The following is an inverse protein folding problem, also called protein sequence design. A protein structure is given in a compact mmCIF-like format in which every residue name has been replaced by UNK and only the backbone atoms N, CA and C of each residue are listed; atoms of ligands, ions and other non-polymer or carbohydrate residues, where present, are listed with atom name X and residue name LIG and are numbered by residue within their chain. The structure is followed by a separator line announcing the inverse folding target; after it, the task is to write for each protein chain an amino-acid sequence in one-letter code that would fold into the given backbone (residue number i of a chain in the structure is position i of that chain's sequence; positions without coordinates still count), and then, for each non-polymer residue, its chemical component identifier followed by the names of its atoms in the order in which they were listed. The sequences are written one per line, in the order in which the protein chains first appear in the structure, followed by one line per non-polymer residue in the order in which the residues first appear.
data_IF_504619661533
#
_entry.id   IF_504619661533
#
_cell.length_a   1.000
_cell.length_b   1.000
_cell.length_c   1.000
_cell.angle_alpha   90.00
_cell.angle_beta   90.00
_cell.angle_gamma   90.00
#
_symmetry.space_group_name_H-M   'P 1'
#
loop_
_entity.id
_entity.type
_entity.pdbx_description
1 polymer ?
#
# COMPACT_ATOMS: atom_id res chain seq x y z
N UNK A 1 12.84 12.88 0.11
CA UNK A 1 11.46 12.66 1.39
C UNK A 1 11.30 11.34 1.07
N UNK A 2 11.74 10.87 2.45
CA UNK A 2 11.03 9.32 2.44
C UNK A 2 9.44 9.28 2.17
N UNK A 3 9.10 7.90 1.36
CA UNK A 3 7.78 7.89 0.87
C UNK A 3 7.23 7.31 1.99
N UNK A 4 6.19 7.70 2.91
CA UNK A 4 5.40 6.88 3.97
C UNK A 4 4.96 5.64 3.44
N UNK A 5 5.45 4.31 3.76
CA UNK A 5 4.83 2.81 4.01
C UNK A 5 3.55 3.57 4.77
N UNK A 6 2.69 3.23 3.60
CA UNK A 6 1.25 3.12 4.26
C UNK A 6 0.61 1.76 4.58
N UNK A 7 1.35 0.59 4.28
CA UNK A 7 0.81 -0.38 4.91
C UNK A 7 1.87 -1.82 4.21
N UNK A 8 1.71 -2.72 5.09
CA UNK A 8 2.93 -4.00 4.40
C UNK A 8 2.58 -5.25 5.07
N UNK A 9 2.09 -5.96 3.94
CA UNK A 9 2.26 -7.51 4.13
C UNK A 9 2.81 -8.29 4.08
N UNK A 10 3.09 -9.72 4.40
CA UNK A 10 3.83 -10.87 3.80
C UNK A 10 2.68 -11.52 2.36
N UNK A 11 3.41 -12.44 2.15
CA UNK A 11 2.85 -13.10 0.82
C UNK A 11 2.40 -14.44 1.82
N UNK A 12 2.15 -15.33 0.53
CA UNK A 12 2.03 -16.83 0.84
C UNK A 12 3.56 -17.28 1.36
N UNK A 13 4.86 -16.83 -0.02
CA UNK A 13 5.98 -17.17 0.28
C UNK A 13 6.83 -16.87 1.38
N UNK A 14 6.38 -15.61 2.88
CA UNK A 14 6.92 -14.97 3.24
C UNK A 14 7.70 -13.96 2.88
N UNK A 15 7.72 -13.73 1.41
CA UNK A 15 8.33 -11.98 1.14
C UNK A 15 7.36 -11.10 1.65
N UNK A 16 8.13 -10.69 2.56
CA UNK A 16 7.75 -8.89 2.68
C UNK A 16 7.59 -7.56 1.65
N UNK A 17 6.38 -7.41 1.66
CA UNK A 17 5.68 -6.16 0.65
C UNK A 17 5.50 -5.04 1.36
N UNK A 18 6.05 -3.86 1.15
CA UNK A 18 5.96 -2.39 1.76
C UNK A 18 4.94 -1.89 0.74
N UNK A 19 3.77 -1.32 0.57
CA UNK A 19 3.06 -0.65 0.27
C UNK A 19 2.94 0.82 0.25
N UNK A 20 3.46 1.91 -0.51
CA UNK A 20 4.08 3.10 -0.45
C UNK A 20 3.04 3.71 -1.10
N UNK A 21 3.24 5.29 -0.70
CA UNK A 21 2.24 5.97 -1.50
C UNK A 21 3.22 7.51 -1.85
N UNK A 22 3.69 7.97 -3.45
CA UNK A 22 4.43 8.42 -3.44
C UNK A 22 4.12 9.79 -4.66
N UNK A 23 4.25 10.82 -4.74
CA UNK A 23 4.21 11.61 -5.78
C UNK A 23 5.32 11.45 -6.37
N UNK A 24 4.79 11.12 -7.97
CA UNK A 24 5.45 11.05 -9.37
C UNK A 24 6.43 12.53 -9.64
N UNK A 25 7.49 12.57 -10.60
CA UNK A 25 7.73 13.22 -11.04
C UNK A 25 6.95 14.77 -11.83
N UNK A 26 5.98 14.40 -12.47
CA UNK A 26 4.39 14.95 -12.95
C UNK A 26 3.46 15.16 -12.10
N UNK A 27 3.52 15.36 -10.36
CA UNK A 27 2.90 15.60 -9.96
C UNK A 27 1.65 14.70 -9.42
N UNK A 28 1.19 13.72 -10.26
CA UNK A 28 0.59 12.54 -9.66
C UNK A 28 0.87 11.90 -8.69
N UNK A 29 -0.04 11.30 -7.66
CA UNK A 29 0.05 10.33 -6.70
C UNK A 29 0.52 9.17 -7.38
N UNK A 30 0.77 7.89 -6.53
CA UNK A 30 0.48 6.56 -7.44
C UNK A 30 1.25 5.38 -6.10
N UNK A 31 0.48 4.70 -6.28
CA UNK A 31 0.89 3.93 -4.96
C UNK A 31 1.55 2.44 -5.79
N UNK A 32 2.57 2.01 -4.92
CA UNK A 32 3.57 1.17 -5.44
C UNK A 32 3.61 0.18 -4.17
N UNK A 33 4.02 -1.00 -4.68
CA UNK A 33 4.31 -1.95 -3.76
C UNK A 33 5.44 -2.47 -4.00
N UNK A 34 6.30 -2.64 -3.09
CA UNK A 34 7.59 -2.78 -2.85
C UNK A 34 8.01 -4.18 -2.42
N UNK A 35 8.80 -4.66 -2.72
CA UNK A 35 9.37 -6.17 -2.03
C UNK A 35 10.74 -6.32 -2.58
N UNK A 36 11.74 -7.02 -2.18
CA UNK A 36 13.11 -7.34 -2.23
C UNK A 36 13.00 -7.99 -3.69
N UNK A 37 11.91 -8.59 -4.21
CA UNK A 37 12.58 -9.25 -5.28
C UNK A 37 11.72 -8.37 -7.06
N UNK A 38 10.56 -7.24 -6.47
CA UNK A 38 10.20 -6.04 -7.23
C UNK A 38 9.79 -4.92 -6.85
N UNK A 39 9.29 -4.05 -7.49
CA UNK A 39 8.38 -3.15 -7.61
C UNK A 39 7.19 -2.82 -8.11
N UNK A 40 6.13 -2.98 -7.80
CA UNK A 40 5.15 -3.39 -8.88
C UNK A 40 3.89 -2.07 -8.55
N UNK A 41 3.98 -1.17 -9.65
CA UNK A 41 2.95 0.25 -9.68
C UNK A 41 1.45 -0.48 -9.39
N UNK A 42 1.01 -0.32 -8.85
CA UNK A 42 -0.77 -0.47 -8.35
C UNK A 42 -1.82 0.52 -8.86
N UNK A 43 -1.08 1.40 -8.59
CA UNK A 43 -2.59 2.53 -8.98
C UNK A 43 -1.71 4.07 -9.82
N UNK A 44 -1.99 4.50 -10.70
CA UNK A 44 -1.24 6.08 -10.79
C UNK A 44 -2.63 6.69 -10.84
N UNK A 45 -2.98 7.69 -10.28
CA UNK A 45 -4.22 9.43 -10.25
C UNK A 45 -3.48 9.86 -10.41
N UNK A 46 -4.42 10.21 -11.85
CA UNK A 46 -3.62 11.16 -13.08
C UNK A 46 -4.52 12.58 -12.57
N UNK A 47 -5.42 12.85 -11.45
CA UNK A 47 -6.25 13.83 -11.13
C UNK A 47 -5.35 14.51 -10.04
N UNK A 48 -5.24 16.39 -10.73
CA UNK A 48 -4.09 16.82 -10.10
C UNK A 48 -3.98 17.35 -8.97
N UNK A 49 -5.03 17.59 -7.90
CA UNK A 49 -4.93 18.22 -6.95
C UNK A 49 -5.47 17.43 -5.31
N UNK A 50 -6.11 16.03 -5.72
CA UNK A 50 -7.00 15.96 -4.05
C UNK A 50 -6.52 14.00 -4.38
N UNK A 51 -5.62 13.81 -4.80
CA UNK A 51 -5.09 11.89 -4.95
C UNK A 51 -4.78 11.59 -3.87
N UNK A 52 -4.34 12.13 -2.66
CA UNK A 52 -3.00 11.92 -1.74
C UNK A 52 -4.10 10.49 -0.51
N UNK A 53 -5.53 11.34 -0.31
CA UNK A 53 -6.05 10.81 0.53
C UNK A 53 -6.73 9.16 -0.03
N UNK A 54 -6.90 9.26 -1.38
CA UNK A 54 -7.99 8.28 -2.07
C UNK A 54 -6.35 7.44 -2.23
N UNK A 55 -5.49 7.28 -2.77
CA UNK A 55 -4.34 6.51 -2.87
C UNK A 55 -3.78 5.66 -1.52
N UNK A 56 -3.77 6.36 -0.59
CA UNK A 56 -4.03 6.18 0.82
C UNK A 56 -5.05 5.09 0.91
N UNK A 57 -5.98 5.12 0.38
CA UNK A 57 -7.56 4.33 0.65
C UNK A 57 -7.14 3.18 -0.52
N UNK A 58 -6.87 3.47 -1.76
CA UNK A 58 -6.44 2.52 -2.43
C UNK A 58 -5.47 1.56 -2.12
N UNK A 59 -4.36 1.93 -1.47
CA UNK A 59 -3.13 1.40 -0.82
C UNK A 59 -3.43 0.02 0.28
N UNK A 60 -4.35 0.73 1.34
CA UNK A 60 -5.11 0.05 2.87
C UNK A 60 -6.19 -1.29 2.12
N UNK A 61 -6.59 -0.95 1.04
CA UNK A 61 -7.75 -1.61 0.24
C UNK A 61 -7.07 -2.54 -0.36
N UNK A 62 -6.00 -2.49 -1.20
CA UNK A 62 -4.76 -3.31 -2.04
C UNK A 62 -4.43 -4.14 -1.02
N UNK A 63 -4.06 -4.25 0.47
CA UNK A 63 -3.24 -5.06 1.22
C UNK A 63 -4.72 -5.90 1.97
N UNK A 64 -5.40 -5.52 2.07
CA UNK A 64 -6.50 -6.11 2.26
C UNK A 64 -7.14 -7.69 1.46
N UNK A 65 -6.78 -7.29 0.14
CA UNK A 65 -6.55 -7.85 -0.86
C UNK A 65 -5.79 -8.74 -0.85
N UNK A 66 -4.98 -9.06 -0.16
CA UNK A 66 -3.57 -9.77 -0.62
C UNK A 66 -3.47 -11.12 0.37
N UNK A 67 -3.65 -12.56 -0.53
CA UNK A 67 -3.90 -13.45 0.65
C UNK A 67 -2.26 -13.73 1.20
N UNK A 68 -2.25 -13.84 2.47
CA UNK A 68 -1.18 -13.68 3.66
C UNK A 68 -1.15 -12.27 4.17
N UNK A 69 -2.34 -10.97 3.70
CA UNK A 69 -2.69 -9.75 4.36
C UNK A 69 -2.91 -10.20 6.04
N UNK A 70 -2.44 -10.96 6.89
CA UNK A 70 -2.87 -10.82 8.62
C UNK A 70 -2.41 -9.31 8.43
N UNK A 71 -4.12 -8.91 8.63
CA UNK A 71 -4.12 -7.78 9.28
C UNK A 71 -4.32 -8.55 10.83
N UNK A 72 -3.33 -7.92 11.69
CA UNK A 72 -2.98 -7.95 12.61
C UNK A 72 -4.35 -7.43 13.59
N UNK A 73 -5.19 -8.31 13.41
CA UNK A 73 -6.87 -8.63 14.35
C UNK A 73 -6.34 -7.86 15.54
N UNK A 74 -6.24 -7.26 16.31
CA UNK A 74 -6.34 -6.99 17.64
C UNK A 74 -6.96 -7.99 18.31
N UNK A 75 -6.87 -8.90 19.34
CA UNK A 75 -7.55 -9.63 20.01
C UNK A 75 -8.33 -8.68 21.25
N UNK A 76 -9.58 -8.63 20.75
CA UNK A 76 -10.71 -7.53 21.66
C UNK A 76 -11.77 -8.01 20.97
N UNK A 77 -13.09 -8.14 20.91
CA UNK A 77 -12.96 -8.60 22.79
C UNK A 77 -14.35 -10.29 23.22
N UNK A 78 -13.83 -10.58 23.22
CA UNK A 78 -15.12 -11.85 23.89
C UNK A 78 -16.02 -11.27 25.01
N UNK A 79 -17.48 -11.77 24.79
CA UNK A 79 -18.17 -11.63 25.69
C UNK A 79 -19.51 -12.61 25.26
#
# INVERSE_FOLDING_TARGET
MPNPVIAHYQDASGVRHDVVVRKTRAGAWQVADISVAKTTIIETLTGVDEGRPEAEAIAREYVREQPGAREKAAPGGRA
#
